data_IF_811943813796
#
_entry.id   IF_811943813796
#
_cell.length_a   1.000
_cell.length_b   1.000
_cell.length_c   1.000
_cell.angle_alpha   90.00
_cell.angle_beta   90.00
_cell.angle_gamma   90.00
#
_symmetry.space_group_name_H-M   'P 1'
#
loop_
_entity.id
_entity.type
_entity.pdbx_description
1 polymer ?
#
# COMPACT_ATOMS: atom_id res chain seq x y z
N UNK A 1 -13.17 30.03 -36.54
CA UNK A 1 -13.00 28.68 -36.48
C UNK A 1 -12.23 27.61 -34.81
N UNK A 2 -13.20 27.37 -34.44
CA UNK A 2 -13.11 26.71 -33.35
C UNK A 2 -12.56 25.16 -33.48
N UNK A 3 -11.26 25.18 -32.79
CA UNK A 3 -10.74 23.71 -32.68
C UNK A 3 -11.06 22.90 -31.35
N UNK A 4 -12.04 22.28 -31.48
CA UNK A 4 -12.87 21.64 -30.73
C UNK A 4 -11.70 20.28 -30.49
N UNK A 5 -10.90 20.28 -29.00
CA UNK A 5 -10.07 19.52 -28.76
C UNK A 5 -10.88 18.45 -28.11
N UNK A 6 -10.85 17.52 -28.74
CA UNK A 6 -11.41 15.72 -28.71
C UNK A 6 -10.73 15.53 -27.26
N UNK A 7 -11.22 15.96 -25.82
CA UNK A 7 -11.12 15.32 -25.21
C UNK A 7 -11.46 13.65 -24.93
N UNK A 8 -11.01 12.93 -25.43
CA UNK A 8 -11.14 11.39 -25.13
C UNK A 8 -10.92 11.49 -23.88
N UNK A 9 -12.03 11.61 -22.66
CA UNK A 9 -12.15 10.80 -21.27
C UNK A 9 -12.61 9.29 -22.25
N UNK A 10 -11.15 8.34 -21.38
CA UNK A 10 -12.03 7.13 -21.35
C UNK A 10 -12.41 6.80 -19.70
N UNK A 11 -13.99 7.20 -20.14
CA UNK A 11 -14.71 6.21 -19.00
C UNK A 11 -14.15 5.15 -18.90
N UNK A 12 -13.37 4.73 -18.27
CA UNK A 12 -12.99 3.37 -17.85
C UNK A 12 -13.83 3.21 -16.20
N UNK A 13 -14.44 2.15 -16.08
CA UNK A 13 -15.26 1.79 -15.27
C UNK A 13 -14.47 1.68 -13.96
N UNK A 14 -14.75 2.51 -12.89
CA UNK A 14 -14.43 2.52 -11.70
C UNK A 14 -14.40 1.26 -10.94
N UNK A 15 -13.91 0.21 -10.67
CA UNK A 15 -14.04 -1.05 -10.10
C UNK A 15 -12.79 -1.90 -9.44
N UNK A 16 -12.17 -1.24 -9.00
CA UNK A 16 -10.83 -1.86 -8.79
C UNK A 16 -11.17 -3.14 -7.34
N UNK A 17 -11.11 -4.53 -8.19
CA UNK A 17 -11.43 -5.88 -7.07
C UNK A 17 -13.06 -5.70 -7.06
N UNK A 18 -13.66 -5.54 -6.25
CA UNK A 18 -14.84 -5.39 -5.34
C UNK A 18 -16.26 -4.31 -6.08
N UNK A 19 -15.92 -3.61 -7.05
CA UNK A 19 -16.86 -2.71 -7.30
C UNK A 19 -17.82 -2.59 -7.48
N UNK A 20 -18.69 -4.16 -7.58
CA UNK A 20 -19.71 -5.03 -8.36
C UNK A 20 -20.28 -5.27 -6.89
N UNK A 21 -21.23 -4.74 -6.36
CA UNK A 21 -22.36 -5.14 -4.96
C UNK A 21 -22.09 -6.46 -5.44
N UNK A 22 -21.40 -8.11 -4.69
CA UNK A 22 -21.83 -8.90 -4.89
C UNK A 22 -23.60 -9.25 -4.72
N UNK A 23 -24.26 -9.88 -5.74
CA UNK A 23 -25.46 -10.02 -6.06
C UNK A 23 -25.30 -11.68 -4.60
N UNK A 24 -25.47 -10.99 -3.11
CA UNK A 24 -25.75 -12.16 -2.00
C UNK A 24 -27.31 -12.84 -2.44
N UNK A 25 -27.08 -14.07 -1.72
CA UNK A 25 -28.22 -14.92 -1.71
C UNK A 25 -29.31 -14.15 -1.11
N UNK A 26 -28.94 -13.97 0.48
CA UNK A 26 -29.82 -13.08 1.11
C UNK A 26 -29.67 -11.99 1.66
N UNK A 27 -30.22 -11.14 2.02
CA UNK A 27 -29.86 -9.73 3.37
C UNK A 27 -30.45 -9.96 4.77
N UNK A 28 -29.31 -10.32 5.42
CA UNK A 28 -29.58 -10.17 6.82
C UNK A 28 -29.68 -9.03 7.71
N UNK A 29 -30.68 -8.67 8.21
CA UNK A 29 -30.99 -6.99 9.21
C UNK A 29 -30.74 -7.59 10.95
N UNK A 30 -29.73 -6.62 10.96
CA UNK A 30 -29.22 -6.94 12.66
C UNK A 30 -30.29 -5.79 12.94
N UNK A 31 -31.14 -6.45 14.12
CA UNK A 31 -32.24 -5.70 14.86
C UNK A 31 -32.02 -5.77 16.17
N UNK A 32 -30.50 -6.18 16.63
CA UNK A 32 -30.20 -6.43 18.38
C UNK A 32 -28.81 -6.11 18.54
N UNK A 33 -28.45 -5.34 19.20
CA UNK A 33 -26.92 -5.42 19.50
C UNK A 33 -26.52 -6.08 20.79
N UNK A 34 -27.05 -7.58 21.31
CA UNK A 34 -27.00 -8.36 21.88
C UNK A 34 -25.14 -8.99 21.30
N UNK A 35 -24.70 -9.44 22.04
CA UNK A 35 -23.61 -10.68 21.84
C UNK A 35 -23.87 -11.58 20.64
N UNK A 36 -25.32 -11.76 21.30
CA UNK A 36 -25.47 -13.32 20.42
C UNK A 36 -26.84 -13.87 20.31
N UNK A 37 -27.42 -14.31 19.74
CA UNK A 37 -28.95 -14.50 19.72
C UNK A 37 -29.80 -13.70 18.60
N UNK A 38 -30.97 -14.02 18.24
CA UNK A 38 -31.59 -13.54 17.17
C UNK A 38 -31.38 -12.69 17.06
N UNK A 39 -31.38 -12.10 15.64
CA UNK A 39 -31.46 -10.48 15.18
C UNK A 39 -29.73 -9.56 15.26
N UNK A 40 -29.07 -10.38 15.70
CA UNK A 40 -27.70 -10.01 16.14
C UNK A 40 -26.59 -10.03 15.17
N UNK A 41 -25.77 -9.42 15.10
CA UNK A 41 -24.56 -9.40 14.36
C UNK A 41 -23.66 -10.66 14.02
N UNK A 42 -23.36 -11.78 14.77
CA UNK A 42 -23.08 -12.44 15.33
C UNK A 42 -24.15 -13.88 14.51
N UNK A 43 -25.07 -13.90 14.11
CA UNK A 43 -26.20 -14.41 13.96
C UNK A 43 -25.95 -14.11 12.51
N UNK A 44 -25.57 -13.24 12.23
CA UNK A 44 -26.15 -12.82 10.75
C UNK A 44 -24.37 -12.75 9.89
N UNK A 45 -23.54 -13.16 10.43
CA UNK A 45 -22.31 -13.56 9.87
C UNK A 45 -21.92 -14.82 10.04
N UNK A 46 -22.89 -15.52 10.97
CA UNK A 46 -22.74 -17.30 10.81
C UNK A 46 -23.51 -17.93 9.71
N UNK A 47 -24.09 -17.08 8.75
CA UNK A 47 -24.92 -17.24 7.66
C UNK A 47 -23.82 -17.19 6.14
N UNK A 48 -24.23 -18.07 5.57
CA UNK A 48 -23.09 -18.34 4.30
C UNK A 48 -24.07 -17.03 3.10
N UNK A 49 -23.20 -15.92 2.08
CA UNK A 49 -23.67 -15.49 0.68
C UNK A 49 -24.70 -14.72 1.54
N UNK A 50 -24.07 -13.58 2.33
CA UNK A 50 -25.38 -12.84 3.20
C UNK A 50 -25.07 -11.26 3.20
N UNK A 51 -25.72 -10.50 2.65
CA UNK A 51 -25.31 -8.72 2.98
C UNK A 51 -25.78 -8.91 4.68
N UNK A 52 -25.03 -8.12 4.98
CA UNK A 52 -25.47 -7.85 6.48
C UNK A 52 -25.87 -5.99 6.83
N UNK A 53 -26.98 -5.92 6.76
CA UNK A 53 -27.22 -4.57 6.86
C UNK A 53 -28.17 -4.55 8.37
N UNK A 54 -27.52 -2.73 8.79
CA UNK A 54 -27.88 -3.03 10.19
C UNK A 54 -29.71 -1.92 10.65
N UNK A 55 -30.46 -2.36 11.17
CA UNK A 55 -31.66 -1.95 11.08
C UNK A 55 -32.01 -1.12 13.11
N UNK A 56 -30.74 -1.08 13.29
CA UNK A 56 -30.63 -0.63 14.63
C UNK A 56 -29.10 0.14 14.61
N UNK A 57 -28.58 1.13 15.45
CA UNK A 57 -27.05 1.56 15.86
C UNK A 57 -26.97 2.10 17.30
N UNK A 58 -25.44 1.62 17.50
CA UNK A 58 -25.01 1.82 19.02
C UNK A 58 -23.70 0.76 19.22
N UNK A 59 -23.91 0.69 20.50
CA UNK A 59 -22.58 -0.36 20.62
C UNK A 59 -22.92 -2.12 21.21
N UNK A 60 -22.66 -2.58 20.54
CA UNK A 60 -22.35 -3.76 20.23
C UNK A 60 -21.37 -4.68 21.27
N UNK A 61 -21.35 -4.74 22.63
CA UNK A 61 -20.48 -5.26 23.26
C UNK A 61 -20.60 -6.77 23.23
N UNK A 62 -19.25 -7.23 22.65
CA UNK A 62 -18.74 -8.74 22.07
C UNK A 62 -18.57 -9.96 23.67
N UNK A 63 -18.77 -10.81 24.29
CA UNK A 63 -18.21 -11.64 25.16
C UNK A 63 -17.52 -12.69 24.34
N UNK A 64 -17.55 -12.43 23.13
CA UNK A 64 -15.85 -13.54 22.58
C UNK A 64 -15.63 -12.62 21.27
N UNK A 65 -15.20 -13.22 20.77
CA UNK A 65 -14.79 -13.24 19.44
C UNK A 65 -15.56 -13.51 18.33
N UNK A 66 -16.34 -12.81 17.45
CA UNK A 66 -16.89 -13.12 16.37
C UNK A 66 -15.91 -13.71 14.84
N UNK A 67 -16.16 -15.06 14.62
CA UNK A 67 -15.43 -15.65 13.41
C UNK A 67 -16.58 -15.58 12.21
N UNK A 68 -16.16 -14.76 11.37
CA UNK A 68 -16.61 -14.86 10.00
C UNK A 68 -15.65 -16.23 9.41
N UNK A 69 -16.08 -16.84 9.14
CA UNK A 69 -15.48 -18.48 8.75
C UNK A 69 -16.10 -18.98 7.38
N UNK A 70 -17.32 -18.54 6.65
CA UNK A 70 -18.01 -18.89 5.52
C UNK A 70 -17.34 -17.67 4.22
N UNK A 71 -17.59 -18.04 3.40
CA UNK A 71 -17.96 -16.94 2.02
C UNK A 71 -18.41 -16.11 1.34
N UNK A 72 -18.58 -14.99 1.12
CA UNK A 72 -19.04 -13.89 0.27
C UNK A 72 -20.38 -13.33 1.37
N UNK A 73 -19.30 -12.76 2.32
CA UNK A 73 -20.09 -12.22 3.74
C UNK A 73 -20.24 -10.25 3.61
N UNK A 74 -20.85 -9.53 3.39
CA UNK A 74 -20.91 -8.36 3.12
C UNK A 74 -21.19 -7.40 4.41
N UNK A 75 -20.47 -6.92 5.44
CA UNK A 75 -21.10 -5.86 6.41
C UNK A 75 -21.13 -4.74 6.14
N UNK A 76 -22.04 -4.08 5.71
CA UNK A 76 -22.41 -2.78 5.43
C UNK A 76 -22.81 -2.04 7.25
N UNK A 77 -22.27 -1.22 7.67
CA UNK A 77 -22.61 -0.44 8.91
C UNK A 77 -22.96 0.82 8.60
N UNK A 78 -23.05 1.19 7.32
CA UNK A 78 -23.05 2.24 6.81
C UNK A 78 -25.21 2.47 6.36
N UNK A 79 -25.67 0.94 6.55
CA UNK A 79 -27.16 1.27 6.82
C UNK A 79 -27.51 1.39 7.76
N UNK A 80 -26.65 1.36 8.70
CA UNK A 80 -27.35 1.33 10.46
C UNK A 80 -28.15 3.31 10.78
N UNK A 81 -28.99 2.99 11.30
CA UNK A 81 -29.36 4.83 11.52
C UNK A 81 -28.59 5.37 12.38
N UNK A 82 -27.62 5.14 13.23
CA UNK A 82 -26.09 5.59 13.43
C UNK A 82 -25.64 4.59 13.70
N UNK A 83 -24.13 5.08 13.65
CA UNK A 83 -22.75 4.46 13.79
C UNK A 83 -22.73 2.99 14.66
N UNK A 84 -22.16 2.22 14.50
CA UNK A 84 -21.95 0.90 15.14
C UNK A 84 -20.79 0.96 15.42
N UNK A 85 -20.40 0.54 17.19
CA UNK A 85 -19.49 0.23 17.71
C UNK A 85 -19.53 -1.10 18.24
N UNK A 86 -18.24 -1.99 17.66
CA UNK A 86 -17.78 -3.03 18.10
C UNK A 86 -16.56 -2.40 19.95
N UNK A 87 -17.27 -3.50 20.41
CA UNK A 87 -16.41 -3.49 21.97
C UNK A 87 -15.88 -4.80 22.48
N UNK A 88 -15.31 -5.12 23.52
CA UNK A 88 -14.92 -6.16 24.04
C UNK A 88 -13.96 -7.33 23.40
N UNK A 89 -14.31 -7.63 22.28
CA UNK A 89 -13.54 -8.54 21.32
C UNK A 89 -13.68 -7.94 19.91
N UNK A 90 -13.20 -8.38 18.86
CA UNK A 90 -13.08 -7.80 17.55
C UNK A 90 -13.59 -9.49 16.74
N UNK A 91 -12.96 -9.19 15.29
CA UNK A 91 -13.53 -10.07 14.34
C UNK A 91 -12.23 -10.72 14.36
N UNK A 92 -12.33 -12.25 13.65
CA UNK A 92 -11.36 -13.16 13.09
C UNK A 92 -12.06 -13.33 11.52
N UNK A 93 -11.61 -13.36 10.70
CA UNK A 93 -11.48 -13.69 8.87
C UNK A 93 -10.68 -14.93 8.89
N UNK A 94 -11.07 -16.27 8.75
CA UNK A 94 -10.26 -17.04 8.61
C UNK A 94 -11.18 -18.20 8.27
N UNK A 95 -10.25 -19.31 7.58
CA UNK A 95 -10.57 -21.03 7.66
C UNK A 95 -10.87 -21.51 8.88
N UNK A 96 -12.04 -22.19 8.87
CA UNK A 96 -12.78 -23.51 9.58
C UNK A 96 -11.33 -24.30 9.93
N UNK A 97 -10.35 -24.58 8.73
CA UNK A 97 -9.22 -25.50 9.30
C UNK A 97 -7.71 -24.76 9.77
N UNK A 98 -7.31 -25.52 10.30
CA UNK A 98 -6.15 -25.00 11.12
C UNK A 98 -4.92 -25.38 10.23
N UNK A 99 -5.00 -26.12 9.41
CA UNK A 99 -3.65 -26.10 8.54
C UNK A 99 -3.30 -25.71 7.28
N UNK A 100 -4.69 -24.39 7.35
CA UNK A 100 -4.82 -24.18 5.86
C UNK A 100 -4.62 -24.64 4.55
N UNK A 101 -5.03 -25.69 4.95
CA UNK A 101 -5.58 -26.59 3.64
C UNK A 101 -7.07 -26.04 2.53
N UNK A 102 -7.30 -24.89 3.64
CA UNK A 102 -8.78 -24.05 2.94
C UNK A 102 -8.49 -22.90 2.97
N UNK A 103 -9.34 -22.35 2.24
CA UNK A 103 -9.78 -20.35 2.54
C UNK A 103 -11.07 -20.22 3.15
N UNK A 104 -11.45 -18.97 3.28
CA UNK A 104 -12.17 -18.17 3.18
C UNK A 104 -11.97 -16.98 2.71
N UNK A 105 -13.29 -16.32 1.57
CA UNK A 105 -13.14 -15.52 0.57
C UNK A 105 -14.07 -14.54 0.64
N UNK A 106 -14.07 -13.55 -0.31
CA UNK A 106 -14.74 -12.40 -0.48
C UNK A 106 -15.69 -11.81 0.76
N UNK A 107 -15.19 -11.38 1.54
CA UNK A 107 -15.13 -10.22 3.03
C UNK A 107 -15.46 -8.90 2.46
N UNK A 108 -16.48 -8.08 2.73
CA UNK A 108 -16.11 -6.98 2.89
C UNK A 108 -16.87 -6.74 4.47
N UNK A 109 -15.87 -5.46 4.92
CA UNK A 109 -16.55 -5.00 6.01
C UNK A 109 -16.57 -3.52 5.94
N UNK A 110 -17.40 -2.39 6.08
CA UNK A 110 -17.72 -1.53 5.93
C UNK A 110 -18.40 -0.26 7.15
N UNK A 111 -17.62 0.67 7.34
CA UNK A 111 -18.31 1.49 8.02
C UNK A 111 -18.44 0.91 9.79
N UNK A 112 -17.57 -0.12 10.41
CA UNK A 112 -17.75 0.09 11.63
C UNK A 112 -16.73 0.53 12.44
N UNK A 113 -16.98 0.96 13.83
CA UNK A 113 -15.84 1.46 14.80
C UNK A 113 -15.65 0.08 15.65
N UNK A 114 -14.36 0.25 15.53
CA UNK A 114 -13.94 -0.66 17.01
C UNK A 114 -12.86 0.47 18.14
N UNK A 115 -13.51 0.01 19.17
CA UNK A 115 -13.37 0.72 21.05
C UNK A 115 -12.92 -0.04 21.78
N UNK A 116 -11.73 -0.22 21.91
CA UNK A 116 -11.37 -0.46 23.31
C UNK A 116 -11.50 -2.26 22.92
N UNK A 117 -10.92 -2.76 22.31
CA UNK A 117 -11.24 -4.48 22.27
C UNK A 117 -10.21 -4.63 23.19
N UNK A 118 -10.57 -5.51 24.07
CA UNK A 118 -9.89 -5.76 25.31
C UNK A 118 -9.43 -7.56 25.07
N UNK A 119 -8.46 -7.96 26.18
CA UNK A 119 -8.31 -9.43 25.90
C UNK A 119 -6.91 -9.67 24.87
N UNK A 120 -5.95 -8.67 24.38
CA UNK A 120 -4.89 -9.10 23.80
C UNK A 120 -5.58 -9.74 22.58
N UNK A 121 -6.66 -9.25 22.07
CA UNK A 121 -7.42 -9.56 20.56
C UNK A 121 -7.54 -8.20 19.53
N UNK A 122 -6.75 -8.36 18.27
CA UNK A 122 -7.38 -7.29 17.65
C UNK A 122 -8.72 -6.76 17.26
N UNK A 123 -8.59 -5.45 16.67
CA UNK A 123 -10.07 -5.28 16.23
C UNK A 123 -10.35 -6.02 14.72
N UNK A 124 -9.79 -6.59 14.12
CA UNK A 124 -9.68 -7.37 12.30
C UNK A 124 -8.74 -7.95 12.44
N UNK A 125 -8.29 -9.38 12.64
CA UNK A 125 -7.88 -10.24 11.97
C UNK A 125 -8.25 -11.10 10.82
N UNK A 126 -7.58 -11.03 10.14
CA UNK A 126 -7.72 -11.64 8.71
C UNK A 126 -6.30 -12.65 8.52
N UNK A 127 -6.63 -14.37 8.18
CA UNK A 127 -5.45 -15.08 8.49
C UNK A 127 -5.76 -16.56 7.86
N UNK A 128 -4.84 -17.45 7.93
CA UNK A 128 -5.17 -18.99 7.95
C UNK A 128 -5.64 -18.60 6.33
N UNK A 129 -4.86 -18.33 4.98
CA UNK A 129 -5.04 -17.48 3.60
C UNK A 129 -6.64 -17.45 3.56
N UNK A 130 -7.31 -16.49 4.47
CA UNK A 130 -8.19 -15.69 4.12
C UNK A 130 -7.95 -14.76 3.02
N UNK A 131 -8.42 -14.88 1.76
CA UNK A 131 -8.46 -13.97 0.66
C UNK A 131 -9.58 -12.84 0.16
N UNK A 132 -9.21 -12.41 -0.83
CA UNK A 132 -10.20 -11.73 -1.38
C UNK A 132 -11.04 -11.04 -0.15
N UNK A 133 -10.62 -10.03 0.28
CA UNK A 133 -10.96 -9.25 1.87
C UNK A 133 -10.94 -7.50 1.76
N UNK A 134 -11.93 -6.80 1.40
CA UNK A 134 -12.34 -5.54 1.69
C UNK A 134 -12.41 -4.57 2.96
N UNK A 135 -11.45 -4.01 3.68
CA UNK A 135 -11.47 -3.13 5.16
C UNK A 135 -11.45 -1.88 4.59
N UNK A 136 -13.10 -1.56 4.59
CA UNK A 136 -13.23 0.19 4.27
C UNK A 136 -13.93 1.07 5.12
N UNK A 137 -13.47 2.46 5.16
CA UNK A 137 -14.01 3.28 5.89
C UNK A 137 -14.52 2.81 7.61
N UNK A 138 -13.84 2.10 8.16
CA UNK A 138 -13.79 1.68 9.68
C UNK A 138 -12.63 2.23 10.47
N UNK A 139 -12.99 2.62 11.68
CA UNK A 139 -11.97 3.16 12.50
C UNK A 139 -11.83 2.10 13.53
N UNK A 140 -10.23 2.60 13.92
CA UNK A 140 -9.55 1.44 15.52
C UNK A 140 -9.71 2.70 16.10
N UNK A 141 -9.46 2.39 17.85
CA UNK A 141 -9.05 3.21 18.52
C UNK A 141 -9.21 1.98 20.29
N UNK A 142 -7.65 1.93 20.72
CA UNK A 142 -7.92 1.54 21.92
C UNK A 142 -7.37 0.52 22.31
N UNK A 143 -6.73 -0.55 21.42
CA UNK A 143 -6.53 -2.13 21.08
C UNK A 143 -5.40 -2.43 21.75
N UNK A 144 -5.14 -3.57 22.68
CA UNK A 144 -4.54 -4.02 23.71
C UNK A 144 -3.50 -4.92 22.59
N UNK A 145 -4.01 -5.53 21.49
CA UNK A 145 -2.71 -5.98 20.87
C UNK A 145 -2.48 -4.87 19.20
N UNK A 146 -2.75 -5.92 18.05
CA UNK A 146 -2.89 -4.86 16.79
C UNK A 146 -4.23 -4.75 16.97
N UNK A 147 -4.27 -3.60 15.16
CA UNK A 147 -5.86 -3.24 15.29
C UNK A 147 -6.38 -3.74 14.37
N UNK A 148 -5.25 -3.83 13.03
CA UNK A 148 -5.70 -5.14 11.80
C UNK A 148 -4.28 -5.60 11.57
N UNK A 149 -4.50 -6.51 11.60
CA UNK A 149 -3.46 -7.84 11.04
C UNK A 149 -3.94 -8.57 10.34
N UNK A 150 -3.06 -9.05 9.17
CA UNK A 150 -2.71 -9.58 8.18
C UNK A 150 -1.50 -10.59 8.30
N UNK A 151 -2.28 -12.16 8.03
CA UNK A 151 -1.42 -13.00 8.53
C UNK A 151 -0.92 -14.64 8.34
N UNK A 152 -0.24 -15.30 8.25
CA UNK A 152 -0.39 -16.72 8.14
C UNK A 152 -0.93 -17.22 6.79
N UNK A 153 -0.58 -16.88 5.58
CA UNK A 153 -0.38 -16.93 4.34
C UNK A 153 -2.10 -16.11 3.98
N UNK A 154 -2.65 -15.25 4.32
CA UNK A 154 -3.53 -14.35 3.92
C UNK A 154 -3.63 -13.25 2.70
N UNK A 155 -3.97 -13.29 1.65
CA UNK A 155 -3.64 -12.34 0.62
C UNK A 155 -4.69 -11.86 -0.37
N UNK A 156 -4.57 -10.77 -0.92
CA UNK A 156 -5.60 -9.92 -1.86
C UNK A 156 -6.41 -9.44 -1.06
N UNK A 157 -5.49 -8.53 -0.28
CA UNK A 157 -6.19 -7.79 1.14
C UNK A 157 -6.22 -6.34 0.78
N UNK A 158 -7.57 -5.65 0.93
CA UNK A 158 -7.61 -4.03 0.44
C UNK A 158 -8.28 -3.57 1.86
N UNK A 159 -7.11 -2.76 2.56
CA UNK A 159 -6.91 -1.67 3.92
C UNK A 159 -7.52 -0.68 3.28
N UNK A 160 -8.36 0.02 3.14
CA UNK A 160 -8.56 1.39 2.16
C UNK A 160 -9.80 2.79 3.23
N UNK A 161 -9.55 4.15 3.12
CA UNK A 161 -10.08 4.66 3.64
C UNK A 161 -10.05 4.61 5.36
N UNK A 162 -9.27 4.16 5.90
CA UNK A 162 -9.87 3.85 7.36
C UNK A 162 -9.21 4.81 8.65
N UNK A 163 -9.42 5.05 9.68
CA UNK A 163 -8.51 5.63 10.67
C UNK A 163 -8.67 4.66 11.86
N UNK A 164 -6.81 5.19 11.89
CA UNK A 164 -6.37 4.19 12.92
C UNK A 164 -5.70 5.30 13.93
N UNK A 165 -6.34 5.18 15.23
CA UNK A 165 -5.67 5.73 16.41
C UNK A 165 -5.53 5.31 17.71
N UNK A 166 -4.31 5.31 17.91
CA UNK A 166 -3.52 4.59 19.62
C UNK A 166 -3.16 5.53 20.65
N UNK A 167 -4.01 6.40 21.71
CA UNK A 167 -3.37 6.68 23.03
C UNK A 167 -3.68 5.41 23.71
N UNK A 168 -3.02 4.38 23.52
CA UNK A 168 -3.01 2.94 24.30
C UNK A 168 -1.85 2.28 24.29
N UNK A 169 -1.95 1.74 25.29
CA UNK A 169 -0.96 0.08 25.50
C UNK A 169 -0.20 -1.07 24.64
N UNK A 170 -1.25 -0.60 23.44
CA UNK A 170 -0.88 -2.08 22.17
C UNK A 170 0.27 -1.94 21.67
N UNK A 171 0.30 -3.30 21.22
CA UNK A 171 1.55 -3.98 20.30
C UNK A 171 1.33 -2.86 18.70
N UNK A 172 0.43 -2.36 18.61
CA UNK A 172 0.71 -1.50 17.09
C UNK A 172 -0.85 -1.33 16.30
N UNK A 173 -0.41 -0.46 15.26
CA UNK A 173 -1.74 -0.35 14.54
C UNK A 173 -1.99 -1.28 13.59
N UNK A 174 -1.27 -2.28 12.55
CA UNK A 174 -1.31 -3.00 11.50
C UNK A 174 -0.21 -3.66 11.50
N UNK A 175 -0.06 -4.72 11.28
CA UNK A 175 0.94 -5.96 11.15
C UNK A 175 0.54 -6.85 9.91
N UNK A 176 1.60 -6.84 8.70
CA UNK A 176 1.07 -7.87 7.47
C UNK A 176 2.28 -8.81 7.54
N UNK A 177 2.02 -10.11 8.02
CA UNK A 177 3.32 -10.95 8.17
C UNK A 177 2.84 -12.50 8.19
N UNK A 178 3.69 -13.45 8.32
CA UNK A 178 3.74 -14.87 8.20
C UNK A 178 3.07 -15.38 7.22
N UNK A 179 3.85 -14.92 5.94
CA UNK A 179 3.19 -15.38 4.36
C UNK A 179 2.58 -14.73 3.55
N UNK A 180 2.03 -13.97 4.17
CA UNK A 180 0.65 -13.13 3.82
C UNK A 180 1.38 -12.12 2.45
N UNK A 181 0.70 -12.38 1.42
CA UNK A 181 1.19 -11.00 0.22
C UNK A 181 -0.09 -10.78 -0.58
N UNK A 182 0.00 -9.42 -1.68
CA UNK A 182 -0.94 -8.58 -2.37
C UNK A 182 -1.75 -7.73 -1.05
N UNK A 183 -1.13 -7.68 -0.43
CA UNK A 183 -2.01 -6.64 0.64
C UNK A 183 -1.54 -5.14 0.00
N UNK A 184 -2.99 -4.39 -0.23
CA UNK A 184 -3.00 -3.13 -0.67
C UNK A 184 -3.64 -2.14 0.69
N UNK A 185 -2.77 -1.22 1.25
CA UNK A 185 -3.00 -0.17 2.22
C UNK A 185 -2.84 1.25 1.69
N UNK A 186 -3.96 1.54 1.49
CA UNK A 186 -4.20 3.08 1.19
C UNK A 186 -4.85 4.04 1.53
N UNK A 187 -5.23 5.36 1.26
CA UNK A 187 -5.69 6.05 1.60
C UNK A 187 -6.63 6.49 3.30
N UNK A 188 -5.37 5.95 3.91
CA UNK A 188 -5.81 5.70 5.50
C UNK A 188 -5.25 6.79 6.31
N UNK A 189 -5.90 7.09 7.77
CA UNK A 189 -5.20 7.91 8.42
C UNK A 189 -4.76 6.96 9.89
N UNK A 190 -3.44 7.06 10.01
CA UNK A 190 -2.73 6.79 11.13
C UNK A 190 -2.34 7.56 11.83
N UNK A 191 -3.01 8.17 13.12
CA UNK A 191 -2.78 8.80 14.08
C UNK A 191 -2.33 8.44 15.41
N UNK A 192 -1.46 9.14 16.04
CA UNK A 192 -0.83 9.04 17.16
C UNK A 192 -0.56 6.87 17.50
N UNK A 193 -0.03 6.81 16.60
CA UNK A 193 0.30 5.34 16.73
C UNK A 193 1.49 5.03 17.39
N UNK A 194 2.20 4.01 18.44
CA UNK A 194 3.31 3.48 19.09
C UNK A 194 4.21 2.81 17.93
N UNK A 195 3.76 2.23 17.54
CA UNK A 195 4.09 0.80 16.33
C UNK A 195 3.40 0.54 15.28
N UNK A 196 3.60 -0.24 14.00
CA UNK A 196 3.08 -0.65 13.26
C UNK A 196 1.84 -0.48 12.38
N UNK A 197 2.88 1.02 11.50
CA UNK A 197 2.16 2.29 11.28
C UNK A 197 2.52 1.95 9.57
N UNK A 198 1.66 1.33 9.40
CA UNK A 198 1.75 -0.29 8.85
C UNK A 198 3.48 -1.01 9.54
N UNK A 199 3.27 -2.36 9.66
CA UNK A 199 4.49 -2.80 9.36
C UNK A 199 4.46 -3.98 8.97
N UNK A 200 5.21 -4.00 8.22
CA UNK A 200 5.58 -5.43 6.70
C UNK A 200 6.55 -6.72 7.24
N UNK A 201 6.10 -7.29 7.21
CA UNK A 201 7.13 -8.27 7.62
C UNK A 201 7.35 -9.92 6.82
N UNK A 202 8.37 -10.31 6.26
CA UNK A 202 8.46 -11.60 5.69
C UNK A 202 8.31 -13.01 6.65
N UNK A 203 8.51 -12.41 8.33
CA UNK A 203 8.49 -13.48 8.67
C UNK A 203 7.54 -14.59 8.69
N UNK A 204 8.42 -15.73 8.14
CA UNK A 204 7.49 -16.87 8.25
C UNK A 204 7.30 -17.71 9.58
N UNK A 205 5.75 -17.88 9.48
CA UNK A 205 5.57 -18.66 10.73
C UNK A 205 5.51 -20.33 9.45
N UNK A 206 6.00 -21.52 9.99
CA UNK A 206 6.34 -22.74 9.46
C UNK A 206 5.27 -23.76 8.91
N UNK A 207 3.77 -22.55 8.03
CA UNK A 207 2.47 -23.41 7.38
C UNK A 207 2.87 -23.20 5.69
N UNK A 208 4.19 -23.50 4.94
CA UNK A 208 3.94 -23.41 4.27
C UNK A 208 3.36 -25.08 3.07
N UNK A 209 1.96 -24.85 2.81
CA UNK A 209 1.65 -25.23 1.55
C UNK A 209 1.13 -23.84 0.94
N UNK A 210 1.35 -22.78 0.80
CA UNK A 210 1.08 -21.80 -0.15
C UNK A 210 2.16 -21.52 -1.02
N UNK A 211 1.64 -21.13 -2.27
CA UNK A 211 2.88 -20.87 -3.10
C UNK A 211 3.77 -19.67 -2.57
N UNK A 212 4.92 -19.30 -2.82
CA UNK A 212 6.02 -18.57 -2.50
C UNK A 212 6.27 -17.94 -3.23
N UNK A 213 4.78 -16.81 -3.76
CA UNK A 213 5.11 -16.19 -4.78
C UNK A 213 5.77 -15.06 -4.88
N UNK A 214 6.85 -14.40 -5.76
CA UNK A 214 7.14 -13.14 -5.77
C UNK A 214 6.24 -12.23 -5.78
N UNK A 215 6.60 -10.94 -5.14
CA UNK A 215 6.14 -9.66 -5.14
C UNK A 215 5.32 -8.93 -5.50
N UNK A 216 4.65 -7.71 -4.95
CA UNK A 216 5.34 -6.89 -3.56
C UNK A 216 4.05 -7.80 -2.44
N UNK A 217 4.88 -7.69 -1.43
CA UNK A 217 3.97 -8.52 -0.09
C UNK A 217 3.06 -7.31 -0.06
N UNK A 218 3.11 -5.66 0.14
CA UNK A 218 2.11 -4.73 0.59
C UNK A 218 2.67 -3.52 -0.66
N UNK A 219 1.60 -3.11 -1.41
CA UNK A 219 1.40 -1.76 -1.31
C UNK A 219 0.67 -0.69 -1.06
N UNK A 220 1.99 0.19 -0.27
CA UNK A 220 0.79 1.08 0.57
C UNK A 220 0.97 2.79 0.23
N UNK A 221 -0.05 3.34 -0.57
CA UNK A 221 -0.39 4.42 -1.13
C UNK A 221 -1.15 5.24 -0.50
N UNK A 222 -0.86 6.78 -0.25
CA UNK A 222 -1.62 7.94 -0.04
C UNK A 222 -2.32 8.11 1.45
N UNK A 223 -1.67 7.12 2.56
CA UNK A 223 -1.47 6.88 3.89
C UNK A 223 -0.65 8.08 3.83
N UNK A 224 -1.79 8.61 5.32
CA UNK A 224 -1.36 9.59 5.97
C UNK A 224 -0.36 8.93 7.69
N UNK A 225 0.37 9.29 7.96
CA UNK A 225 0.93 8.97 9.11
C UNK A 225 1.12 9.94 10.02
N UNK A 226 0.36 10.28 11.34
CA UNK A 226 0.49 11.94 11.50
C UNK A 226 0.76 11.82 12.85
N UNK A 227 1.34 12.78 13.79
CA UNK A 227 1.64 12.59 15.38
C UNK A 227 2.31 10.92 15.80
N UNK A 228 2.22 10.42 14.92
CA UNK A 228 3.34 8.61 15.42
C UNK A 228 4.53 8.40 15.50
N UNK A 229 5.06 7.48 16.40
CA UNK A 229 6.41 7.55 17.00
C UNK A 229 6.97 6.97 15.27
N UNK A 230 6.50 6.08 14.92
CA UNK A 230 7.28 5.27 14.10
C UNK A 230 6.21 5.48 12.52
N UNK A 231 7.06 5.24 11.22
CA UNK A 231 6.58 5.64 9.79
C UNK A 231 5.76 3.90 9.32
N UNK A 232 5.84 4.22 8.01
CA UNK A 232 6.20 2.52 7.60
C UNK A 232 6.61 1.68 7.83
N UNK A 233 6.98 0.66 8.10
CA UNK A 233 8.39 -0.41 8.07
C UNK A 233 8.34 -1.79 7.59
N UNK A 234 9.47 -1.65 6.69
CA UNK A 234 9.39 -3.02 5.58
C UNK A 234 10.56 -4.16 6.08
N UNK A 235 9.87 -5.39 6.40
CA UNK A 235 11.07 -6.21 6.75
C UNK A 235 11.33 -7.24 6.51
N UNK A 236 12.60 -7.44 5.89
CA UNK A 236 12.41 -8.54 4.74
C UNK A 236 11.66 -9.38 3.42
N UNK A 237 10.98 -7.71 3.38
CA UNK A 237 9.81 -7.54 2.25
C UNK A 237 9.94 -6.99 1.03
N UNK A 238 9.03 -7.44 0.34
CA UNK A 238 8.75 -6.15 -0.93
C UNK A 238 8.01 -5.28 -1.19
N UNK A 239 7.97 -4.18 -1.05
CA UNK A 239 6.82 -3.10 -0.83
C UNK A 239 6.86 -2.33 -2.04
N UNK A 240 5.22 -1.45 -2.25
CA UNK A 240 5.57 -0.20 -2.69
C UNK A 240 5.48 0.45 -1.53
N UNK A 241 5.80 1.92 -1.73
CA UNK A 241 5.76 2.84 -0.40
C UNK A 241 5.59 4.16 -1.28
N UNK A 242 4.50 4.33 -1.44
CA UNK A 242 4.02 5.81 -2.99
C UNK A 242 3.37 6.79 -1.90
N UNK A 243 3.61 7.91 -2.35
CA UNK A 243 2.71 9.28 -2.27
C UNK A 243 2.24 9.67 -0.67
N UNK A 244 2.88 8.95 0.39
CA UNK A 244 2.85 8.89 2.05
C UNK A 244 2.69 10.24 2.19
N UNK A 245 1.97 10.85 3.14
CA UNK A 245 2.33 11.93 3.92
C UNK A 245 2.87 11.58 5.53
N UNK A 246 4.03 12.15 6.04
CA UNK A 246 4.12 11.77 7.50
C UNK A 246 4.61 13.45 8.23
N UNK A 247 4.13 13.26 9.39
CA UNK A 247 4.47 14.05 11.02
C UNK A 247 4.55 13.19 11.53
N UNK A 248 5.42 13.43 12.09
CA UNK A 248 6.44 12.89 13.63
C UNK A 248 6.05 13.63 15.39
N UNK A 249 5.64 12.74 16.19
CA UNK A 249 6.07 13.68 17.64
C UNK A 249 7.64 13.36 17.59
N UNK A 250 8.07 14.58 18.78
CA UNK A 250 9.65 14.85 19.10
C UNK A 250 9.99 13.35 19.52
N UNK A 251 9.77 12.54 19.34
CA UNK A 251 11.02 11.33 19.69
C UNK A 251 12.21 11.41 19.11
N UNK A 252 13.22 11.06 19.75
CA UNK A 252 14.42 11.32 19.39
C UNK A 252 15.22 9.74 18.63
N UNK A 253 13.76 9.02 18.86
CA UNK A 253 14.46 7.87 17.54
C UNK A 253 12.97 7.24 16.87
N UNK A 254 12.17 8.36 16.36
CA UNK A 254 11.26 8.38 15.41
C UNK A 254 12.00 7.77 13.88
N UNK A 255 11.93 6.38 13.39
CA UNK A 255 12.41 6.58 12.12
C UNK A 255 10.55 6.48 10.68
N UNK A 256 11.33 7.54 9.53
CA UNK A 256 10.50 7.42 9.03
C UNK A 256 9.90 6.27 7.67
N UNK A 257 10.72 5.73 7.59
CA UNK A 257 10.73 4.03 7.25
C UNK A 257 11.99 3.98 7.38
N UNK A 258 11.28 2.06 8.14
CA UNK A 258 12.66 1.15 8.53
C UNK A 258 12.87 0.13 7.03
N UNK A 259 13.73 0.08 6.91
CA UNK A 259 14.46 -0.90 5.88
C UNK A 259 14.78 -1.62 7.16
N UNK A 260 14.30 -3.27 7.56
CA UNK A 260 15.21 -3.82 8.85
C UNK A 260 15.24 -5.65 8.26
N UNK A 261 16.78 -5.52 7.70
CA UNK A 261 17.24 -6.81 7.42
C UNK A 261 17.69 -7.61 8.27
N UNK A 262 16.95 -7.34 9.60
CA UNK A 262 17.33 -8.46 10.82
C UNK A 262 17.00 -9.50 11.20
N UNK A 263 17.40 -10.66 10.38
CA UNK A 263 16.18 -12.33 11.06
C UNK A 263 16.91 -12.62 12.21
N UNK A 264 16.17 -12.20 13.14
CA UNK A 264 16.60 -12.44 14.67
C UNK A 264 16.58 -14.09 14.83
N UNK A 265 15.83 -14.79 13.76
CA UNK A 265 15.71 -16.40 14.01
C UNK A 265 16.85 -16.76 13.29
N UNK A 266 17.93 -16.22 12.61
CA UNK A 266 18.94 -17.00 12.02
C UNK A 266 18.82 -18.01 10.72
N UNK A 267 17.46 -17.50 10.44
CA UNK A 267 17.24 -17.71 8.82
C UNK A 267 17.97 -17.05 7.88
N UNK A 268 17.74 -16.83 6.60
CA UNK A 268 18.58 -16.40 5.54
C UNK A 268 17.98 -14.48 5.85
N UNK A 269 18.89 -14.12 5.38
CA UNK A 269 19.14 -12.55 5.47
C UNK A 269 17.97 -12.36 4.24
N UNK A 270 17.07 -11.95 4.09
CA UNK A 270 16.49 -10.91 2.78
C UNK A 270 16.74 -9.92 2.94
N UNK A 271 17.28 -9.46 1.86
CA UNK A 271 17.07 -7.88 1.29
C UNK A 271 15.66 -7.29 1.36
N UNK A 272 15.32 -6.34 1.87
CA UNK A 272 13.85 -5.98 1.74
C UNK A 272 14.08 -4.76 0.19
N UNK A 273 13.13 -5.46 0.01
CA UNK A 273 13.13 -4.70 -1.20
C UNK A 273 11.91 -3.52 -1.72
N UNK A 274 12.50 -2.44 -1.36
CA UNK A 274 11.13 -1.11 -1.27
C UNK A 274 11.35 -0.31 -3.02
N UNK A 275 10.37 -0.24 -3.28
CA UNK A 275 9.78 0.93 -4.55
C UNK A 275 9.28 2.44 -3.54
N UNK A 276 10.07 3.38 -3.82
CA UNK A 276 9.36 4.66 -2.80
C UNK A 276 9.30 5.56 -3.92
N UNK A 277 8.19 6.71 -4.09
CA UNK A 277 7.64 7.55 -5.04
C UNK A 277 7.16 8.72 -4.39
N UNK A 278 7.34 10.01 -3.94
CA UNK A 278 6.34 10.78 -4.15
C UNK A 278 6.02 11.24 -2.60
N UNK A 279 6.51 10.22 -1.40
CA UNK A 279 6.33 10.58 -0.25
C UNK A 279 7.21 11.79 0.65
N UNK A 280 6.26 12.37 1.23
CA UNK A 280 6.60 13.72 1.68
C UNK A 280 6.40 13.62 3.38
N UNK A 281 7.94 14.15 3.90
CA UNK A 281 7.69 14.50 5.39
C UNK A 281 7.51 16.34 6.00
N UNK A 282 6.58 16.33 6.70
CA UNK A 282 6.35 18.21 7.17
C UNK A 282 7.18 18.22 8.16
N UNK A 283 8.29 17.42 8.83
CA UNK A 283 9.35 17.65 10.35
C UNK A 283 10.65 17.37 9.78
N UNK A 284 11.41 17.61 9.87
CA UNK A 284 12.93 17.04 9.39
C UNK A 284 13.34 15.85 10.52
N UNK A 285 13.01 14.79 9.85
CA UNK A 285 13.34 13.56 10.17
C UNK A 285 14.39 12.84 10.22
N UNK A 286 16.27 13.62 9.43
CA UNK A 286 16.73 13.22 8.84
C UNK A 286 17.84 12.70 10.43
N UNK A 287 17.52 12.54 11.58
CA UNK A 287 18.57 12.61 12.24
C UNK A 287 17.90 11.40 13.37
N UNK A 288 17.26 11.18 12.96
CA UNK A 288 16.57 10.34 13.82
C UNK A 288 17.19 8.76 13.96
N UNK A 289 17.58 8.34 14.77
CA UNK A 289 18.47 7.38 14.91
C UNK A 289 18.27 6.07 14.07
N UNK A 290 19.43 5.34 13.43
CA UNK A 290 19.89 4.73 12.44
C UNK A 290 19.63 3.40 12.97
N UNK A 291 18.99 3.18 13.30
CA UNK A 291 19.27 1.21 13.37
C UNK A 291 19.98 0.59 12.00
N UNK A 292 20.69 0.02 12.59
CA UNK A 292 22.07 -0.02 11.36
C UNK A 292 21.62 -0.96 9.86
N UNK A 293 21.83 0.34 9.45
CA UNK A 293 21.27 -0.14 8.01
C UNK A 293 20.58 0.53 6.81
N UNK A 294 19.33 1.49 7.44
CA UNK A 294 18.86 2.51 7.54
C UNK A 294 18.96 3.12 6.11
N UNK A 295 18.98 3.19 4.95
CA UNK A 295 19.24 3.99 3.86
C UNK A 295 17.84 4.77 3.56
N UNK A 296 17.70 5.90 3.92
CA UNK A 296 17.11 7.05 3.83
C UNK A 296 16.62 7.18 2.11
N UNK A 297 15.84 7.30 1.67
CA UNK A 297 14.96 7.53 0.37
C UNK A 297 16.17 6.74 -1.03
N UNK A 298 16.76 5.24 -0.38
CA UNK A 298 17.45 4.78 -1.39
C UNK A 298 16.34 3.73 -1.99
N UNK A 299 15.42 4.47 -3.15
CA UNK A 299 14.89 3.14 -4.03
C UNK A 299 15.89 1.95 -4.46
N UNK A 300 15.54 0.68 -4.19
CA UNK A 300 16.04 -0.11 -4.39
C UNK A 300 15.66 -1.07 -5.25
N UNK A 301 14.34 -1.33 -5.92
CA UNK A 301 13.48 -1.68 -6.43
C UNK A 301 12.83 -0.57 -7.61
N UNK A 302 12.60 -1.30 -8.19
CA UNK A 302 11.31 -0.76 -9.31
C UNK A 302 10.05 -0.58 -9.00
N UNK A 303 8.93 -0.15 -9.67
CA UNK A 303 7.85 0.13 -8.94
C UNK A 303 7.15 -1.36 -9.34
N UNK A 304 6.63 -2.38 -8.14
CA UNK A 304 5.91 -3.49 -8.90
C UNK A 304 4.40 -3.03 -9.23
N UNK A 305 4.09 -3.84 -10.39
CA UNK A 305 3.29 -3.18 -11.31
C UNK A 305 1.95 -4.02 -10.49
N UNK A 306 0.81 -2.64 -9.67
CA UNK A 306 -0.23 -2.74 -8.78
C UNK A 306 -1.31 -2.32 -9.48
N UNK A 307 -2.65 -3.18 -9.48
CA UNK A 307 -3.87 -1.93 -9.64
C UNK A 307 -4.08 -1.24 -8.58
N UNK A 308 -3.65 0.00 -8.18
CA UNK A 308 -4.12 0.46 -7.32
C UNK A 308 -5.46 1.97 -7.87
N UNK A 309 -6.68 1.47 -7.48
CA UNK A 309 -8.08 2.08 -8.19
C UNK A 309 -7.78 3.12 -6.89
N UNK A 310 -7.77 4.87 -7.86
CA UNK A 310 -7.58 6.26 -8.12
C UNK A 310 -6.58 6.99 -9.33
N UNK A 311 -7.05 7.94 -9.25
CA UNK A 311 -6.20 9.13 -10.54
C UNK A 311 -5.01 8.50 -10.05
N UNK A 312 -3.92 8.54 -10.54
CA UNK A 312 -2.52 8.65 -10.54
C UNK A 312 -2.09 10.00 -10.91
N UNK A 313 -2.25 11.26 -10.06
CA UNK A 313 -1.76 12.39 -10.26
C UNK A 313 -0.56 12.78 -10.54
N UNK A 314 0.20 12.50 -11.96
CA UNK A 314 1.84 12.94 -12.07
C UNK A 314 2.21 14.49 -11.25
N UNK A 315 1.35 15.29 -10.67
CA UNK A 315 2.29 16.44 -10.57
C UNK A 315 1.66 16.85 -9.01
N UNK A 316 3.06 17.34 -8.54
CA UNK A 316 2.68 17.64 -6.83
C UNK A 316 1.55 18.29 -6.21
N UNK A 317 0.50 18.85 -7.06
CA UNK A 317 -0.75 19.40 -6.40
C UNK A 317 -2.03 18.13 -6.02
N UNK A 318 -1.83 16.96 -7.63
CA UNK A 318 -3.09 16.13 -7.55
C UNK A 318 -2.22 15.21 -6.23
N UNK A 319 -1.39 14.78 -5.53
CA UNK A 319 -1.10 14.30 -4.44
C UNK A 319 -1.38 15.08 -3.58
N UNK A 320 -1.38 16.35 -3.25
CA UNK A 320 -2.09 17.00 -1.94
C UNK A 320 -3.33 16.90 -2.20
N UNK A 321 -3.87 16.50 -3.27
CA UNK A 321 -5.70 16.37 -3.22
C UNK A 321 -6.03 15.00 -2.65
N UNK A 322 -5.08 14.28 -3.00
CA UNK A 322 -5.11 12.92 -2.58
C UNK A 322 -5.05 12.90 -1.07
N UNK A 323 -4.32 13.16 -0.49
CA UNK A 323 -4.31 14.03 1.14
C UNK A 323 -5.43 14.02 1.58
N UNK A 324 -5.65 15.56 0.89
CA UNK A 324 -6.61 16.10 0.94
C UNK A 324 -8.53 14.90 1.29
N UNK A 325 -8.42 14.54 0.21
CA UNK A 325 -9.41 13.34 0.29
C UNK A 325 -8.98 12.01 1.26
N UNK A 326 -7.92 11.91 1.71
CA UNK A 326 -7.85 11.00 2.71
C UNK A 326 -8.69 11.33 4.03
N UNK A 327 -7.60 12.74 4.55
CA UNK A 327 -7.82 13.91 5.73
C UNK A 327 -9.74 13.75 5.65
N UNK A 328 -10.57 13.98 4.94
CA UNK A 328 -11.62 14.27 4.63
C UNK A 328 -12.45 13.11 4.49
N UNK A 329 -12.27 12.08 3.71
CA UNK A 329 -13.22 10.62 3.70
C UNK A 329 -12.98 9.55 4.57
N UNK A 330 -11.10 9.45 5.02
CA UNK A 330 -10.70 8.14 5.51
C UNK A 330 -11.48 7.81 6.96
N UNK A 331 -12.25 6.57 7.29
CA UNK A 331 -13.33 6.36 8.76
C UNK A 331 -14.29 6.10 8.56
N UNK A 332 -15.42 6.02 9.23
CA UNK A 332 -16.68 5.81 8.98
C UNK A 332 -17.59 7.42 8.66
N UNK A 333 -18.72 7.38 8.14
CA UNK A 333 -19.20 8.50 8.09
C UNK A 333 -19.57 9.11 9.09
N UNK A 334 -19.11 10.37 9.05
CA UNK A 334 -19.54 11.18 10.67
C UNK A 334 -20.31 10.93 11.44
N UNK A 335 -20.61 10.95 12.52
CA UNK A 335 -21.31 10.64 13.24
C UNK A 335 -20.61 11.50 14.72
N UNK A 336 -21.69 12.58 15.04
CA UNK A 336 -20.90 13.92 16.04
C UNK A 336 -20.31 12.69 16.99
N UNK A 337 -20.03 11.62 17.47
CA UNK A 337 -19.92 11.17 18.74
C UNK A 337 -18.22 10.44 18.68
N UNK A 338 -17.64 10.62 18.23
CA UNK A 338 -15.98 10.36 18.32
C UNK A 338 -14.81 11.10 18.28
N UNK A 339 -14.66 11.45 19.30
CA UNK A 339 -13.21 12.72 19.45
C UNK A 339 -12.02 12.79 18.74
N UNK A 340 -11.89 11.23 19.56
CA UNK A 340 -10.78 10.69 18.19
C UNK A 340 -10.43 10.33 17.35
N UNK A 341 -11.37 10.39 16.60
CA UNK A 341 -11.27 10.78 14.66
C UNK A 341 -11.62 11.46 14.51
N UNK A 342 -12.05 12.83 15.03
CA UNK A 342 -12.28 14.41 14.77
C UNK A 342 -10.62 15.30 15.43
N UNK A 343 -10.28 14.38 16.57
CA UNK A 343 -9.24 15.27 16.39
C UNK A 343 -8.07 14.81 15.60
N UNK A 344 -7.86 13.72 14.94
CA UNK A 344 -7.21 12.79 14.23
C UNK A 344 -7.31 13.23 12.82
N UNK A 345 -8.28 13.87 12.20
CA UNK A 345 -8.84 14.78 10.95
C UNK A 345 -8.29 16.00 11.44
N UNK A 346 -8.88 16.87 12.33
CA UNK A 346 -8.38 18.66 12.48
C UNK A 346 -7.08 18.57 12.74
N UNK A 347 -6.22 17.71 13.43
CA UNK A 347 -4.71 17.72 13.93
C UNK A 347 -3.92 17.89 12.46
N UNK A 348 -4.34 17.17 10.79
CA UNK A 348 -3.63 17.20 9.94
C UNK A 348 -3.68 18.43 8.92
N UNK A 349 -2.47 19.02 9.79
CA UNK A 349 -2.12 20.19 8.51
C UNK A 349 -1.73 19.79 6.94
N UNK A 350 -2.47 19.92 5.53
CA UNK A 350 -1.77 19.59 4.34
C UNK A 350 -0.57 20.86 3.99
N UNK A 351 0.65 20.02 3.73
CA UNK A 351 1.13 20.96 3.28
C UNK A 351 0.90 21.82 1.49
N UNK A 352 1.97 22.66 1.36
CA UNK A 352 2.10 22.98 0.00
C UNK A 352 2.97 22.65 -0.86
N UNK A 353 3.20 22.53 -2.39
CA UNK A 353 3.72 21.94 -3.13
C UNK A 353 5.19 22.00 -3.10
N UNK A 354 4.97 23.17 -2.05
CA UNK A 354 7.28 23.55 -1.79
C UNK A 354 7.08 22.35 -0.63
N UNK A 355 6.54 21.35 -0.40
CA UNK A 355 6.98 20.44 0.95
C UNK A 355 8.69 19.63 0.31
N UNK A 356 8.02 19.39 -0.81
CA UNK A 356 9.20 18.81 -2.26
C UNK A 356 10.27 19.42 -2.26
N UNK A 357 10.71 20.43 -1.76
CA UNK A 357 11.64 21.53 -2.23
C UNK A 357 12.92 21.35 -0.84
N UNK A 358 11.78 20.87 0.70
CA UNK A 358 12.95 20.94 1.47
C UNK A 358 13.94 19.62 1.80
N UNK A 359 14.88 20.26 2.33
CA UNK A 359 15.96 19.59 2.04
C UNK A 359 15.96 17.82 2.18
N UNK A 360 15.29 17.56 3.15
CA UNK A 360 15.07 16.11 3.94
C UNK A 360 13.89 15.24 2.90
N UNK A 361 13.06 16.37 2.31
CA UNK A 361 12.36 15.48 1.11
C UNK A 361 13.17 15.18 -0.28
N UNK A 362 13.97 15.97 -0.32
CA UNK A 362 14.78 15.76 -1.25
C UNK A 362 16.14 15.40 -1.27
N UNK A 363 15.71 13.67 -2.12
CA UNK A 363 16.10 12.51 -2.29
C UNK A 363 17.96 13.32 -1.84
N UNK A 364 18.60 12.51 -0.58
CA UNK A 364 19.74 12.74 -0.16
C UNK A 364 20.25 11.26 -1.38
N UNK A 365 21.09 11.70 -2.45
CA UNK A 365 21.71 11.00 -3.34
C UNK A 365 22.84 10.64 -2.48
N UNK A 366 23.05 10.06 -1.24
CA UNK A 366 24.21 8.70 -1.37
C UNK A 366 24.78 8.41 -2.29
N UNK A 367 25.99 8.65 -2.61
CA UNK A 367 27.12 8.48 -3.46
C UNK A 367 26.33 6.96 -3.70
N UNK A 368 26.02 6.15 -4.21
CA UNK A 368 25.85 5.22 -4.67
C UNK A 368 26.26 5.23 -6.35
N UNK A 369 27.52 5.02 -6.55
CA UNK A 369 27.85 5.33 -7.87
C UNK A 369 26.74 4.06 -9.40
N UNK A 370 25.74 3.86 -8.78
CA UNK A 370 24.79 3.10 -10.13
C UNK A 370 24.49 4.95 -10.46
N UNK A 371 24.74 5.74 -11.39
CA UNK A 371 24.27 5.66 -12.13
C UNK A 371 23.27 5.24 -12.94
N UNK A 372 22.32 5.64 -12.89
CA UNK A 372 20.87 5.10 -13.89
C UNK A 372 21.07 5.47 -15.10
N UNK A 373 22.16 5.98 -15.37
CA UNK A 373 22.56 6.91 -16.88
C UNK A 373 23.79 5.76 -17.48
N UNK A 374 24.15 5.08 -16.96
CA UNK A 374 24.97 3.99 -17.20
C UNK A 374 24.40 2.53 -17.44
N UNK A 375 23.80 2.48 -18.10
CA UNK A 375 22.90 1.43 -18.99
C UNK A 375 24.13 0.38 -19.48
N UNK A 376 25.08 0.56 -20.05
CA UNK A 376 26.29 -0.35 -20.29
C UNK A 376 27.26 -0.94 -19.10
N UNK A 377 27.03 -0.31 -17.77
CA UNK A 377 27.79 -0.73 -16.70
C UNK A 377 29.26 -0.72 -16.87
N UNK A 378 29.78 0.57 -17.53
CA UNK A 378 31.30 1.12 -17.64
C UNK A 378 31.35 2.06 -16.56
N UNK A 379 30.56 1.99 -15.36
CA UNK A 379 30.75 2.96 -14.32
C UNK A 379 31.41 3.85 -14.85
N UNK A 380 30.84 4.92 -15.79
CA UNK A 380 31.25 6.01 -16.72
C UNK A 380 29.83 6.54 -17.72
N UNK A 381 29.01 7.74 -17.04
CA UNK A 381 27.98 7.63 -17.80
C UNK A 381 28.59 8.43 -19.35
N UNK A 382 28.52 8.89 -20.20
CA UNK A 382 29.06 8.97 -21.49
C UNK A 382 28.02 8.66 -22.67
N UNK A 383 28.43 8.83 -23.74
CA UNK A 383 27.45 9.04 -25.29
C UNK A 383 27.11 7.84 -25.26
N UNK A 384 27.57 6.88 -24.63
CA UNK A 384 27.06 5.45 -25.16
C UNK A 384 26.03 5.57 -24.39
N UNK A 385 25.99 5.59 -23.33
CA UNK A 385 24.68 5.18 -22.80
C UNK A 385 23.43 6.02 -23.02
N UNK A 386 23.21 7.01 -23.40
CA UNK A 386 22.65 7.87 -24.28
C UNK A 386 21.94 6.98 -25.46
N UNK A 387 23.10 6.64 -26.37
CA UNK A 387 22.73 6.00 -27.70
C UNK A 387 21.47 4.34 -27.11
N UNK A 388 22.54 4.21 -26.56
CA UNK A 388 21.78 2.99 -26.27
C UNK A 388 20.01 2.69 -25.51
N UNK A 389 20.22 3.67 -24.71
CA UNK A 389 18.38 4.42 -23.92
C UNK A 389 17.70 5.03 -25.43
N UNK A 390 18.86 5.77 -25.87
CA UNK A 390 17.55 6.09 -27.17
C UNK A 390 17.52 4.65 -28.38
N UNK A 391 18.12 3.85 -28.82
CA UNK A 391 18.08 3.00 -29.29
C UNK A 391 16.73 2.05 -28.69
N UNK A 392 17.11 1.65 -27.54
CA UNK A 392 15.80 0.84 -27.10
C UNK A 392 14.50 1.85 -26.91
N UNK A 393 14.52 2.80 -26.44
CA UNK A 393 13.37 3.79 -26.60
C UNK A 393 12.82 3.56 -27.97
N UNK A 394 13.60 3.03 -28.94
CA UNK A 394 13.26 3.38 -30.56
C UNK A 394 12.49 1.99 -31.21
N UNK A 395 12.57 0.92 -29.97
CA UNK A 395 12.10 -0.62 -30.55
C UNK A 395 13.47 -1.46 -31.43
N UNK A 396 14.29 -0.55 -31.69
CA UNK A 396 15.62 -1.19 -32.84
C UNK A 396 16.46 -2.54 -32.00
N UNK A 397 17.13 -3.01 -32.44
CA UNK A 397 17.46 -4.50 -32.03
C UNK A 397 18.38 -4.03 -31.01
N UNK A 398 18.80 -5.13 -30.09
CA UNK A 398 19.52 -5.13 -28.67
C UNK A 398 20.75 -6.12 -29.19
N UNK A 399 20.27 -6.98 -29.82
CA UNK A 399 21.35 -8.15 -29.84
C UNK A 399 22.74 -7.65 -30.29
N UNK A 400 23.87 -8.40 -29.71
CA UNK A 400 25.36 -8.32 -29.97
C UNK A 400 25.58 -6.30 -29.43
N UNK A 401 24.66 -5.70 -28.51
CA UNK A 401 25.33 -4.16 -27.64
C UNK A 401 25.79 -4.54 -26.41
N UNK A 402 26.26 -3.36 -25.81
CA UNK A 402 26.73 -3.67 -24.71
C UNK A 402 25.69 -3.40 -23.46
N UNK A 403 24.59 -3.85 -23.50
CA UNK A 403 23.33 -3.68 -23.01
C UNK A 403 23.43 -5.45 -21.88
N UNK A 404 24.43 -5.43 -21.10
CA UNK A 404 25.07 -6.26 -20.80
C UNK A 404 25.10 -7.72 -21.36
N UNK A 405 26.29 -7.31 -22.32
CA UNK A 405 27.48 -8.24 -23.08
C UNK A 405 27.14 -7.67 -24.52
N UNK A 406 29.21 -7.08 -24.80
CA UNK A 406 29.88 -6.84 -25.88
C UNK A 406 30.13 -5.84 -26.64
N UNK A 407 31.16 -5.42 -27.08
CA UNK A 407 31.36 -3.67 -27.89
C UNK A 407 31.39 -3.62 -28.68
N UNK A 408 30.55 -2.82 -29.86
CA UNK A 408 30.45 -1.61 -30.21
C UNK A 408 28.89 -0.83 -30.64
N UNK A 409 28.87 -0.50 -29.75
CA UNK A 409 27.37 0.39 -29.18
C UNK A 409 26.79 1.48 -29.51
N UNK A 410 25.99 1.67 -30.66
CA UNK A 410 25.14 2.98 -31.20
C UNK A 410 26.06 3.16 -32.40
N UNK A 411 26.56 2.24 -33.40
CA UNK A 411 27.32 2.55 -34.97
C UNK A 411 25.63 1.98 -35.50
N UNK A 412 25.16 2.73 -36.01
CA UNK A 412 23.88 2.55 -36.94
C UNK A 412 24.30 2.72 -38.09
N UNK A 413 25.65 2.79 -38.68
CA UNK A 413 25.99 3.32 -39.89
C UNK A 413 27.38 1.63 -40.25
N UNK A 414 27.82 0.98 -39.26
CA UNK A 414 28.73 -0.17 -39.65
C UNK A 414 29.55 -0.51 -39.47
N UNK A 415 30.25 1.90 -38.90
CA UNK A 415 31.45 2.25 -38.88
C UNK A 415 32.44 1.58 -37.94
N UNK A 416 32.37 0.62 -37.12
CA UNK A 416 32.86 0.44 -36.30
C UNK A 416 33.20 1.35 -34.84
N UNK A 417 32.79 2.43 -34.98
CA UNK A 417 32.63 3.62 -34.26
C UNK A 417 31.31 4.16 -33.66
N UNK A 418 31.11 4.25 -32.30
CA UNK A 418 30.02 5.26 -32.04
C UNK A 418 30.16 6.14 -31.98
N UNK A 419 29.38 7.10 -32.62
CA UNK A 419 29.63 8.46 -32.79
C UNK A 419 28.06 9.77 -33.05
N UNK A 420 28.70 11.06 -33.18
CA UNK A 420 27.24 12.18 -33.21
C UNK A 420 27.00 11.29 -34.45
N UNK A 421 27.70 10.93 -35.87
CA UNK A 421 27.02 10.66 -36.84
C UNK A 421 25.83 9.37 -36.38
N UNK A 422 26.13 8.57 -36.18
CA UNK A 422 25.06 7.64 -35.53
C UNK A 422 23.58 7.96 -34.46
N UNK A 423 23.80 9.06 -33.74
CA UNK A 423 22.96 9.75 -33.09
C UNK A 423 21.93 10.43 -33.65
N UNK A 424 22.30 11.16 -35.29
CA UNK A 424 21.60 11.88 -36.22
C UNK A 424 20.93 11.02 -37.00
N UNK A 425 21.36 9.71 -37.10
CA UNK A 425 20.81 8.66 -38.02
C UNK A 425 19.87 8.02 -37.33
N UNK A 426 19.62 7.38 -35.96
CA UNK A 426 18.69 7.20 -35.14
C UNK A 426 17.52 8.38 -35.17
N UNK A 427 18.27 9.58 -34.63
CA UNK A 427 17.07 10.62 -34.98
C UNK A 427 16.34 10.55 -35.83
N UNK A 428 16.65 10.56 -37.05
CA UNK A 428 16.03 10.75 -38.36
C UNK A 428 15.31 9.68 -38.90
N UNK A 429 15.54 8.42 -38.21
CA UNK A 429 14.55 7.32 -38.01
C UNK A 429 13.07 7.51 -37.13
N UNK A 430 13.92 7.84 -36.15
CA UNK A 430 12.58 8.08 -35.17
C UNK A 430 11.58 9.26 -35.67
N UNK A 431 11.83 10.01 -36.74
CA UNK A 431 11.21 11.14 -37.07
C UNK A 431 10.35 10.48 -38.78
N UNK A 432 10.89 9.14 -38.69
CA UNK A 432 10.28 8.43 -40.19
C UNK A 432 10.98 9.14 -41.49
N UNK A 433 12.07 9.66 -41.11
CA UNK A 433 12.45 10.03 -42.96
C UNK A 433 12.83 9.05 -43.73
N UNK A 434 13.17 8.91 -44.49
CA UNK A 434 13.84 8.18 -45.73
C UNK A 434 16.03 8.30 -44.86
N UNK A 435 15.65 6.66 -44.79
CA UNK A 435 17.24 6.83 -44.44
C UNK A 435 17.69 5.80 -46.05
N UNK A 436 17.40 6.45 -47.41
CA UNK A 436 17.84 6.39 -48.39
C UNK A 436 19.06 7.00 -48.61
N UNK A 437 20.26 6.62 -49.09
CA UNK A 437 21.49 7.69 -49.60
C UNK A 437 22.29 7.65 -47.98
N UNK A 438 21.56 7.43 -47.26
CA UNK A 438 22.42 7.28 -45.87
C UNK A 438 23.55 6.24 -45.39
N UNK A 439 24.15 6.10 -44.47
CA UNK A 439 25.14 5.18 -43.99
C UNK A 439 24.41 4.09 -43.51
N UNK A 440 23.06 4.55 -43.27
CA UNK A 440 22.51 3.43 -42.34
C UNK A 440 22.40 1.77 -42.51
N UNK A 441 22.92 1.45 -41.75
CA UNK A 441 23.01 -0.13 -41.91
C UNK A 441 22.14 -1.42 -41.37
N UNK A 442 21.37 -0.73 -40.16
CA UNK A 442 20.85 -1.36 -39.56
C UNK A 442 18.90 -2.12 -39.86
#
# INVERSE_FOLDING_TARGET
MKILIKLILPLFLLTGLFGSRLAHAQICTVSSLADSGAGTLRECVSLSDTEVEFAVGGTIVLNSVIVIDDNNISIDATTAPTAITISGYGLEIKSKVADNSSSVSNITIKGLRFQNPTNYFDSIWVWRNAHDVLIENCSFDGNTDGQVDVTEGAHDVEIRHNIFTNYGVGSGASLVSFGSYHIYVHHNIFYKSKDRTPRYSRRDRLYTTGPLEMDPIVDARYNIVWASHIGITSEDSSSNVAYNLFKFTDFPDSNFFSVDDNNPNGGASYVSQTYMQGNASVDNCINVNQGKNGVNFANNHSEFTTIVDGAVWPNRMGIILEWENTRNNAGPRPNEDNPNETEARSAIILPETTIWDEVWNTPTYTNISNSRSDVDNSSVTNTTDALLTLRNSLGLSMDGTAWQVGATTGDVDCSGTSNSTDALLILRYSLGLSMDGTSWCE
#
